data_IF_548362822933
#
_entry.id   IF_548362822933
#
_cell.length_a   1.000
_cell.length_b   1.000
_cell.length_c   1.000
_cell.angle_alpha   90.00
_cell.angle_beta   90.00
_cell.angle_gamma   90.00
#
_symmetry.space_group_name_H-M   'P 1'
#
loop_
_entity.id
_entity.type
_entity.pdbx_description
1 polymer ?
#
# COMPACT_ATOMS: atom_id res chain seq x y z
N UNK A 1 -29.08 -2.44 6.25
CA UNK A 1 -29.30 -2.89 7.82
C UNK A 1 -30.10 -4.72 7.15
N UNK A 2 -29.68 -5.62 6.46
CA UNK A 2 -30.38 -6.52 6.38
C UNK A 2 -29.74 -7.37 7.05
N UNK A 3 -30.05 -8.45 7.95
CA UNK A 3 -29.77 -9.63 9.19
C UNK A 3 -30.98 -10.36 9.31
N UNK A 4 -30.07 -11.80 8.81
CA UNK A 4 -31.09 -12.83 8.67
C UNK A 4 -30.98 -13.06 10.06
N UNK A 5 -32.02 -13.64 11.12
CA UNK A 5 -32.36 -14.28 12.18
C UNK A 5 -31.75 -15.77 12.09
N UNK A 6 -31.15 -16.54 12.48
CA UNK A 6 -31.21 -17.85 12.16
C UNK A 6 -31.49 -18.91 13.40
N UNK A 7 -31.77 -18.29 14.57
CA UNK A 7 -32.49 -18.82 15.86
C UNK A 7 -32.90 -17.94 16.64
N UNK A 8 -34.07 -17.57 17.33
CA UNK A 8 -34.95 -16.75 17.60
C UNK A 8 -34.63 -16.77 18.83
N UNK A 9 -34.06 -15.80 19.31
CA UNK A 9 -33.68 -15.96 21.40
C UNK A 9 -35.49 -15.79 21.92
N UNK A 10 -35.52 -15.53 22.98
CA UNK A 10 -36.46 -15.85 24.07
C UNK A 10 -37.40 -15.33 24.12
N UNK A 11 -37.75 -13.99 23.03
CA UNK A 11 -38.89 -13.14 23.17
C UNK A 11 -39.34 -13.43 21.87
N UNK A 12 -40.22 -13.35 21.05
CA UNK A 12 -40.44 -13.84 19.74
C UNK A 12 -41.08 -12.07 19.27
N UNK A 13 -40.68 -11.80 18.05
CA UNK A 13 -41.75 -10.39 17.68
C UNK A 13 -40.42 -9.72 16.88
N UNK A 14 -40.50 -9.14 15.95
CA UNK A 14 -39.78 -8.67 14.96
C UNK A 14 -39.04 -7.36 15.43
N UNK A 15 -37.35 -7.92 15.52
CA UNK A 15 -36.81 -7.00 16.06
C UNK A 15 -37.05 -5.92 15.05
N UNK A 16 -36.84 -4.39 15.30
CA UNK A 16 -36.61 -3.64 14.01
C UNK A 16 -35.26 -3.35 13.97
N UNK A 17 -34.33 -2.88 15.33
CA UNK A 17 -32.76 -2.61 15.17
C UNK A 17 -32.02 -4.18 15.30
N UNK A 18 -30.97 -3.73 15.05
CA UNK A 18 -29.15 -4.75 15.40
C UNK A 18 -29.20 -4.67 16.83
N UNK A 19 -29.13 -3.64 17.54
CA UNK A 19 -28.66 -3.81 18.93
C UNK A 19 -29.60 -4.38 19.86
N UNK A 20 -31.16 -4.87 19.59
CA UNK A 20 -32.13 -5.31 19.92
C UNK A 20 -31.83 -6.83 19.94
N UNK A 21 -31.44 -7.14 18.80
CA UNK A 21 -31.49 -9.11 18.47
C UNK A 21 -30.10 -9.18 19.21
N UNK A 22 -29.01 -8.52 19.44
CA UNK A 22 -28.05 -9.07 19.93
C UNK A 22 -27.93 -9.19 21.76
N UNK A 23 -29.17 -8.18 22.13
CA UNK A 23 -29.43 -8.01 23.41
C UNK A 23 -29.99 -9.37 24.08
N UNK A 24 -30.89 -9.32 23.05
CA UNK A 24 -31.61 -10.79 23.13
C UNK A 24 -31.00 -12.05 23.03
N UNK A 25 -29.43 -12.33 23.12
CA UNK A 25 -28.81 -13.11 22.74
C UNK A 25 -28.97 -14.46 21.40
N UNK A 26 -29.60 -13.72 20.34
CA UNK A 26 -30.05 -14.08 18.96
C UNK A 26 -28.68 -13.52 18.16
N UNK A 27 -28.43 -15.04 17.86
CA UNK A 27 -27.00 -15.16 16.57
C UNK A 27 -27.50 -14.88 15.39
N UNK A 28 -27.20 -13.73 15.15
CA UNK A 28 -27.26 -12.68 13.86
C UNK A 28 -26.21 -12.85 13.07
N UNK A 29 -26.07 -13.68 12.11
CA UNK A 29 -25.22 -13.61 10.95
C UNK A 29 -25.12 -12.08 10.56
N UNK A 30 -24.24 -11.51 10.57
CA UNK A 30 -24.12 -9.38 10.25
C UNK A 30 -23.59 -9.45 9.03
N UNK A 31 -24.53 -9.77 8.05
CA UNK A 31 -23.63 -10.07 6.60
C UNK A 31 -23.96 -8.95 6.69
N UNK A 32 -24.43 -7.73 6.53
CA UNK A 32 -24.58 -6.24 6.20
C UNK A 32 -23.43 -5.72 6.75
N UNK A 33 -23.19 -6.31 8.01
CA UNK A 33 -21.51 -5.16 8.34
C UNK A 33 -20.54 -6.13 7.85
N UNK A 34 -20.60 -7.18 7.30
CA UNK A 34 -19.19 -8.21 6.91
C UNK A 34 -19.36 -7.04 5.56
N UNK A 35 -19.77 -6.82 4.90
CA UNK A 35 -19.85 -6.74 3.81
C UNK A 35 -19.82 -5.04 3.56
N UNK A 36 -20.11 -4.16 4.59
CA UNK A 36 -19.53 -3.09 4.38
C UNK A 36 -18.57 -2.47 4.62
N UNK A 37 -17.44 -3.55 5.87
CA UNK A 37 -16.44 -3.27 6.48
C UNK A 37 -15.59 -3.97 5.27
N UNK A 38 -15.98 -4.68 4.55
CA UNK A 38 -14.98 -5.23 3.15
C UNK A 38 -15.34 -4.43 1.73
N UNK A 39 -16.40 -3.55 1.70
CA UNK A 39 -16.46 -2.24 0.72
C UNK A 39 -16.10 -0.97 1.43
N UNK A 40 -15.67 -1.04 2.46
CA UNK A 40 -14.64 0.31 3.31
C UNK A 40 -13.23 0.27 2.95
N UNK A 41 -13.56 -1.17 3.42
CA UNK A 41 -11.52 -1.75 3.12
C UNK A 41 -11.16 -1.64 1.50
N UNK A 42 -11.98 -1.78 0.86
CA UNK A 42 -11.56 -1.84 -0.72
C UNK A 42 -11.80 -0.72 -1.27
N UNK A 43 -12.54 0.47 -1.31
CA UNK A 43 -12.64 1.78 -0.70
C UNK A 43 -11.37 2.97 -0.76
N UNK A 44 -10.63 2.57 0.68
CA UNK A 44 -9.37 2.73 1.52
C UNK A 44 -8.49 2.40 0.43
N UNK A 45 -8.41 0.75 0.77
CA UNK A 45 -7.01 0.52 -0.34
C UNK A 45 -7.29 1.26 -2.14
N UNK A 46 -7.96 1.40 -2.51
CA UNK A 46 -8.39 2.00 -3.98
C UNK A 46 -7.81 3.79 -4.13
N UNK A 47 -8.16 4.76 -3.15
CA UNK A 47 -7.92 5.33 -2.94
C UNK A 47 -6.07 5.63 -2.57
N UNK A 48 -5.62 4.81 -1.31
CA UNK A 48 -4.67 4.82 -1.39
C UNK A 48 -3.59 4.39 -2.80
N UNK A 49 -3.98 3.53 -3.25
CA UNK A 49 -3.31 3.00 -4.68
C UNK A 49 -3.53 4.11 -5.32
N UNK A 50 -4.44 4.40 -6.03
CA UNK A 50 -4.78 5.84 -6.71
C UNK A 50 -3.37 6.89 -6.37
N UNK A 51 -3.36 7.27 -5.23
CA UNK A 51 -2.36 8.32 -4.54
C UNK A 51 -1.40 8.38 -5.00
N UNK A 52 -0.93 7.09 -4.33
CA UNK A 52 0.67 6.35 -4.58
C UNK A 52 1.06 6.43 -6.06
N UNK A 53 -0.36 5.63 -7.17
CA UNK A 53 0.25 5.80 -8.64
C UNK A 53 0.15 7.13 -9.15
N UNK A 54 -0.50 8.10 -8.54
CA UNK A 54 -0.64 9.74 -8.88
C UNK A 54 0.96 10.42 -8.80
N UNK A 55 1.52 10.22 -7.17
CA UNK A 55 2.61 10.37 -7.00
C UNK A 55 3.89 9.88 -7.65
N UNK A 56 3.78 8.66 -7.60
CA UNK A 56 4.72 8.24 -8.82
C UNK A 56 4.98 8.25 -10.41
N UNK A 57 3.73 8.71 -10.68
CA UNK A 57 3.47 9.12 -11.95
C UNK A 57 4.21 10.49 -12.27
N UNK A 58 3.73 11.66 -10.98
CA UNK A 58 4.30 12.96 -10.79
C UNK A 58 5.74 12.93 -10.66
N UNK A 59 6.42 11.87 -9.66
CA UNK A 59 7.67 12.20 -9.61
C UNK A 59 8.64 11.28 -10.97
N UNK A 60 7.99 10.44 -11.71
CA UNK A 60 8.16 10.15 -12.53
C UNK A 60 9.32 11.48 -13.67
N UNK A 61 8.16 12.28 -13.41
CA UNK A 61 8.70 13.71 -14.28
C UNK A 61 10.32 14.74 -13.47
N UNK A 62 10.31 14.24 -12.19
CA UNK A 62 11.45 14.60 -11.82
C UNK A 62 12.85 13.35 -12.10
N UNK A 63 13.40 13.70 -13.28
CA UNK A 63 14.43 12.75 -13.80
C UNK A 63 15.50 12.17 -12.60
N UNK A 64 15.02 10.32 -12.56
CA UNK A 64 15.79 10.09 -11.76
C UNK A 64 17.15 10.66 -11.40
N UNK A 65 17.79 11.37 -10.25
CA UNK A 65 19.39 12.20 -10.46
C UNK A 65 20.17 11.12 -10.87
N UNK A 66 20.45 11.56 -12.09
CA UNK A 66 21.58 10.49 -12.84
C UNK A 66 22.73 10.02 -11.98
N UNK A 67 23.01 8.96 -11.99
CA UNK A 67 24.18 8.31 -11.08
C UNK A 67 25.12 9.45 -11.24
N UNK A 68 26.03 9.56 -9.99
CA UNK A 68 26.73 10.73 -10.09
C UNK A 68 28.27 10.42 -9.74
N UNK A 69 27.83 8.78 -9.78
CA UNK A 69 29.35 7.97 -8.99
C UNK A 69 28.91 6.72 -10.29
N UNK A 70 30.51 6.38 -10.77
CA UNK A 70 30.66 5.19 -11.70
C UNK A 70 31.66 4.59 -10.91
N UNK A 71 31.92 3.00 -10.92
CA UNK A 71 32.85 2.07 -10.50
C UNK A 71 34.29 2.24 -11.41
N UNK A 72 34.72 2.38 -10.91
CA UNK A 72 36.30 2.43 -11.38
C UNK A 72 37.16 0.83 -11.72
N UNK A 73 36.87 0.66 -13.33
CA UNK A 73 37.10 -0.89 -13.87
C UNK A 73 38.67 -1.45 -12.71
N UNK A 74 39.07 -0.73 -12.48
CA UNK A 74 41.13 -1.10 -11.61
C UNK A 74 40.60 -1.70 -10.29
N UNK A 75 40.28 -0.43 -9.58
CA UNK A 75 40.19 -0.99 -8.14
C UNK A 75 38.63 -0.91 -7.37
N UNK A 76 37.37 -0.99 -8.11
CA UNK A 76 36.03 -1.09 -7.90
C UNK A 76 35.36 -0.10 -7.14
N UNK A 77 36.57 1.29 -6.98
CA UNK A 77 35.89 2.40 -5.73
C UNK A 77 35.06 3.27 -6.67
N UNK A 78 33.99 3.44 -5.99
CA UNK A 78 32.95 4.46 -6.66
C UNK A 78 33.96 5.68 -6.86
N UNK A 79 33.57 6.40 -7.84
CA UNK A 79 33.99 7.53 -8.31
C UNK A 79 33.30 8.29 -9.13
N UNK A 80 33.48 9.97 -9.01
CA UNK A 80 32.57 10.85 -9.97
C UNK A 80 32.92 10.33 -11.17
N UNK A 81 31.72 10.61 -12.14
CA UNK A 81 31.43 10.11 -13.52
C UNK A 81 32.42 10.76 -14.16
N UNK A 82 32.52 11.88 -14.27
CA UNK A 82 33.57 12.82 -15.16
C UNK A 82 34.87 12.92 -14.37
N UNK A 83 35.71 11.93 -13.53
CA UNK A 83 37.06 11.69 -13.21
C UNK A 83 37.54 10.97 -14.57
N UNK A 84 38.59 12.12 -14.56
CA UNK A 84 39.45 11.14 -15.90
C UNK A 84 40.73 10.77 -14.78
N UNK A 85 40.70 10.68 -13.62
CA UNK A 85 41.56 9.77 -13.41
C UNK A 85 41.03 9.52 -11.82
N UNK A 86 41.33 8.34 -11.43
CA UNK A 86 41.07 7.63 -9.74
C UNK A 86 42.04 8.17 -9.05
N UNK A 87 41.28 8.85 -8.13
CA UNK A 87 41.97 9.73 -6.71
C UNK A 87 42.28 7.73 -5.70
N UNK A 88 42.35 7.03 -5.88
CA UNK A 88 41.89 5.59 -4.99
C UNK A 88 43.68 5.02 -5.71
N UNK A 89 43.49 4.45 -6.75
CA UNK A 89 44.50 3.83 -7.36
C UNK A 89 45.06 4.57 -8.78
N UNK A 90 45.12 5.84 -8.66
CA UNK A 90 45.74 6.74 -9.56
C UNK A 90 45.51 6.36 -10.85
N UNK A 91 45.26 5.43 -11.74
CA UNK A 91 44.52 5.11 -13.13
C UNK A 91 43.92 5.71 -13.54
N UNK A 92 44.49 6.06 -15.20
CA UNK A 92 44.02 6.72 -16.01
C UNK A 92 42.74 6.19 -16.47
N UNK A 93 41.43 6.76 -16.65
CA UNK A 93 40.02 6.00 -16.90
C UNK A 93 39.94 6.59 -18.19
N UNK A 94 40.48 7.18 -19.17
CA UNK A 94 40.01 7.60 -20.59
C UNK A 94 40.13 6.55 -21.42
N UNK A 95 40.74 5.10 -20.78
CA UNK A 95 40.19 3.98 -21.60
C UNK A 95 39.02 3.58 -22.38
N UNK A 96 38.40 3.93 -23.31
CA UNK A 96 36.65 3.36 -23.61
C UNK A 96 36.40 2.54 -23.28
#
# INVERSE_FOLDING_TARGET
NLFVVLKQGTVIGPYATLPDAQAAGAVTINYGVFINTVISFVIVAFAVFLLIRNINRLKRKEVPAEPTTKDCPYCYTSIPVKATRCPHCTSQLDQK
#
